data_IF_868786818828
#
_entry.id   IF_868786818828
#
_cell.length_a   1.000
_cell.length_b   1.000
_cell.length_c   1.000
_cell.angle_alpha   90.00
_cell.angle_beta   90.00
_cell.angle_gamma   90.00
#
_symmetry.space_group_name_H-M   'P 1'
#
loop_
_entity.id
_entity.type
_entity.pdbx_description
1 polymer ?
#
# COMPACT_ATOMS: atom_id res chain seq x y z
N UNK A 1 -3.78 13.56 4.90
CA UNK A 1 -2.40 12.88 4.33
C UNK A 1 -2.93 12.16 3.30
N UNK A 2 -2.35 12.35 2.07
CA UNK A 2 -2.41 11.52 0.81
C UNK A 2 -1.62 10.12 1.14
N UNK A 3 -2.62 9.44 0.52
CA UNK A 3 -1.88 7.93 0.44
C UNK A 3 -0.26 7.48 0.10
N UNK A 4 0.14 8.18 -0.90
CA UNK A 4 1.78 8.19 -1.40
C UNK A 4 2.37 8.69 -0.53
N UNK A 5 1.97 9.97 0.10
CA UNK A 5 2.80 10.27 1.09
C UNK A 5 2.83 9.36 2.56
N UNK A 6 1.88 8.56 2.80
CA UNK A 6 1.76 7.92 4.19
C UNK A 6 2.71 7.12 3.34
N UNK A 7 2.52 6.23 2.25
CA UNK A 7 3.51 5.27 1.66
C UNK A 7 4.85 5.31 1.81
N UNK A 8 5.72 6.86 1.86
CA UNK A 8 6.64 6.81 1.28
C UNK A 8 7.30 7.37 3.21
N UNK A 9 6.21 7.95 4.01
CA UNK A 9 6.47 7.67 5.52
C UNK A 9 6.78 6.53 5.48
N UNK A 10 5.53 5.17 5.89
CA UNK A 10 5.65 4.19 6.34
C UNK A 10 6.55 3.32 5.75
N UNK A 11 7.05 3.21 4.23
CA UNK A 11 8.50 2.76 3.95
C UNK A 11 9.72 3.15 4.61
N UNK A 12 9.41 4.56 5.22
CA UNK A 12 11.22 5.18 5.67
C UNK A 12 11.16 4.61 7.67
N UNK A 13 9.94 4.21 7.77
CA UNK A 13 10.06 4.61 9.69
C UNK A 13 9.33 3.33 9.95
N UNK A 14 8.58 2.62 8.97
CA UNK A 14 8.65 0.96 9.50
C UNK A 14 8.59 -0.50 8.83
N UNK A 15 8.69 -0.07 7.33
CA UNK A 15 9.07 -0.98 6.67
C UNK A 15 10.91 -1.27 6.16
N UNK A 16 11.27 -0.22 6.11
CA UNK A 16 12.78 -0.36 5.87
C UNK A 16 13.59 -0.86 7.37
N UNK A 17 13.16 -0.65 8.34
CA UNK A 17 13.47 -0.78 9.88
C UNK A 17 13.17 -2.42 10.47
N UNK A 18 11.96 -3.09 9.91
CA UNK A 18 11.44 -4.33 10.08
C UNK A 18 11.83 -5.40 9.24
N UNK A 19 12.24 -5.25 8.35
CA UNK A 19 12.67 -5.98 6.87
C UNK A 19 13.99 -5.79 6.52
N UNK A 20 14.22 -7.17 5.87
CA UNK A 20 16.06 -6.84 5.03
C UNK A 20 15.80 -6.47 4.03
N UNK A 21 17.13 -5.24 3.61
CA UNK A 21 17.26 -4.56 2.64
C UNK A 21 16.56 -5.33 1.44
N UNK A 22 17.09 -6.42 0.97
CA UNK A 22 16.94 -7.39 0.02
C UNK A 22 15.25 -7.74 0.00
N UNK A 23 14.51 -7.42 0.72
CA UNK A 23 13.15 -7.83 0.48
C UNK A 23 12.48 -6.55 0.73
N UNK A 24 13.01 -5.08 1.20
CA UNK A 24 12.72 -4.05 1.23
C UNK A 24 12.89 -3.49 -0.67
N UNK A 25 14.13 -3.82 -1.25
CA UNK A 25 14.10 -3.67 -2.34
C UNK A 25 13.71 -4.13 -3.62
N UNK A 26 12.91 -5.47 -3.03
CA UNK A 26 11.84 -5.85 -4.15
C UNK A 26 10.52 -5.54 -4.15
N UNK A 27 9.91 -5.22 -3.13
CA UNK A 27 9.46 -4.37 -2.87
C UNK A 27 8.73 -2.30 -3.42
N UNK A 28 9.82 -2.13 -3.66
CA UNK A 28 10.03 -0.85 -4.13
C UNK A 28 9.10 -0.37 -5.17
N UNK A 29 9.18 -1.35 -6.57
CA UNK A 29 8.50 -1.68 -7.58
C UNK A 29 7.26 -1.04 -7.23
N UNK A 30 6.52 -2.22 -6.41
CA UNK A 30 5.45 -2.02 -5.71
C UNK A 30 4.84 -0.98 -5.31
N UNK A 31 5.41 -0.34 -4.30
CA UNK A 31 5.46 0.67 -4.04
C UNK A 31 5.17 1.71 -4.94
N UNK A 32 6.30 1.86 -5.83
CA UNK A 32 6.12 2.74 -6.85
C UNK A 32 4.64 3.04 -7.81
N UNK A 33 4.24 1.62 -7.98
CA UNK A 33 2.86 1.24 -9.10
C UNK A 33 1.67 1.75 -7.88
N UNK A 34 1.59 1.38 -6.76
CA UNK A 34 0.63 1.91 -5.91
C UNK A 34 0.58 2.94 -5.98
N UNK A 35 1.70 4.30 -6.02
CA UNK A 35 1.31 5.23 -5.22
C UNK A 35 0.93 5.74 -6.70
N UNK A 36 1.36 5.24 -8.22
CA UNK A 36 1.07 6.18 -9.48
C UNK A 36 -0.73 5.68 -9.56
N UNK A 37 -1.26 4.44 -9.07
CA UNK A 37 -2.72 4.80 -8.47
C UNK A 37 -3.64 5.12 -7.47
N UNK A 38 -2.53 4.84 -6.14
CA UNK A 38 -3.84 5.43 -4.99
C UNK A 38 -2.78 6.71 -4.51
N UNK A 39 -1.71 7.32 -4.63
CA UNK A 39 -1.11 8.07 -3.80
C UNK A 39 -1.82 9.58 -4.33
N UNK A 40 -2.60 9.55 -4.68
CA UNK A 40 -3.21 10.78 -4.97
C UNK A 40 -4.97 10.99 -3.93
N UNK A 41 -4.87 9.88 -3.62
CA UNK A 41 -6.00 9.85 -2.67
C UNK A 41 -6.20 9.56 -1.45
N UNK A 42 -6.61 10.67 -0.44
CA UNK A 42 -6.53 10.84 0.77
C UNK A 42 -6.73 9.89 1.65
N UNK A 43 -6.15 9.44 2.73
CA UNK A 43 -6.45 8.35 3.78
C UNK A 43 -7.92 7.89 3.50
N UNK A 44 -8.46 9.10 4.09
CA UNK A 44 -9.51 9.48 5.24
C UNK A 44 -10.60 8.71 4.28
N UNK A 45 -10.38 8.75 2.65
CA UNK A 45 -11.57 8.74 1.21
C UNK A 45 -11.12 7.06 0.77
N UNK A 46 -10.28 6.69 1.15
CA UNK A 46 -9.85 5.25 0.40
C UNK A 46 -10.70 3.97 1.09
N UNK A 47 -11.58 3.43 0.25
CA UNK A 47 -12.88 2.41 0.57
C UNK A 47 -12.35 0.94 -0.11
N UNK A 48 -12.78 -0.32 0.34
CA UNK A 48 -12.65 -1.37 -0.34
C UNK A 48 -12.43 -1.37 -1.83
N UNK A 49 -13.96 -0.43 -2.15
CA UNK A 49 -14.22 -0.33 -3.98
C UNK A 49 -12.85 0.32 -4.38
N UNK A 50 -12.35 1.25 -3.69
CA UNK A 50 -11.44 2.00 -4.65
C UNK A 50 -10.10 1.09 -4.34
N UNK A 51 -9.97 0.57 -3.53
CA UNK A 51 -8.65 -0.17 -3.39
C UNK A 51 -8.67 -1.77 -4.19
N UNK A 52 -10.11 -2.21 -4.55
CA UNK A 52 -10.43 -3.59 -5.80
C UNK A 52 -10.12 -2.75 -7.16
N UNK A 53 -10.28 -1.35 -7.23
CA UNK A 53 -10.12 -1.10 -8.63
C UNK A 53 -8.82 -0.94 -9.04
N UNK A 54 -7.97 -0.31 -7.97
CA UNK A 54 -6.87 0.00 -8.26
C UNK A 54 -5.66 -0.82 -7.98
N UNK A 55 -6.28 -2.48 -7.73
CA UNK A 55 -5.32 -3.55 -7.66
C UNK A 55 -5.94 -4.24 -9.41
N UNK A 56 -7.37 -4.51 -9.81
CA UNK A 56 -7.77 -4.98 -11.12
C UNK A 56 -6.55 -3.72 -11.79
N UNK A 57 -6.50 -2.71 -12.08
CA UNK A 57 -5.51 -1.88 -12.80
C UNK A 57 -4.01 -2.39 -12.64
N UNK A 58 -3.79 -2.52 -11.38
CA UNK A 58 -2.45 -3.34 -11.64
C UNK A 58 -1.97 -4.13 -11.97
N UNK A 59 -2.92 -5.29 -11.37
CA UNK A 59 -2.57 -7.01 -12.09
C UNK A 59 -2.94 -6.79 -13.46
N UNK A 60 -3.93 -5.84 -14.62
CA UNK A 60 -3.56 -5.92 -15.75
C UNK A 60 -3.14 -5.63 -16.43
N UNK A 61 -1.84 -4.54 -15.26
CA UNK A 61 -0.78 -3.86 -16.42
C UNK A 61 0.26 -4.49 -16.05
N UNK A 62 0.52 -5.61 -14.68
CA UNK A 62 1.64 -6.53 -14.69
C UNK A 62 1.36 -7.86 -15.25
N UNK A 63 0.15 -8.44 -14.94
CA UNK A 63 -0.10 -9.57 -15.18
C UNK A 63 0.79 -10.93 -14.66
N UNK A 64 0.95 -10.80 -13.51
CA UNK A 64 1.80 -11.96 -12.76
C UNK A 64 0.75 -11.91 -11.58
N UNK A 65 0.85 -13.18 -11.01
CA UNK A 65 0.21 -13.29 -9.90
C UNK A 65 0.78 -12.50 -8.81
N UNK A 66 2.61 -12.82 -8.89
CA UNK A 66 3.55 -12.75 -7.66
C UNK A 66 3.12 -11.13 -7.26
N UNK A 67 3.29 -10.37 -8.62
CA UNK A 67 3.00 -8.72 -8.12
C UNK A 67 1.68 -8.76 -7.75
N UNK A 68 0.72 -8.96 -8.01
CA UNK A 68 -0.40 -9.25 -7.28
C UNK A 68 -0.49 -9.08 -6.25
N UNK A 69 0.03 -10.15 -5.43
CA UNK A 69 0.45 -10.63 -4.16
C UNK A 69 1.00 -9.72 -3.54
N UNK A 70 2.20 -9.41 -3.98
CA UNK A 70 3.07 -8.17 -3.40
C UNK A 70 2.66 -6.72 -2.99
N UNK A 71 1.41 -6.71 -4.26
CA UNK A 71 0.43 -5.38 -4.30
C UNK A 71 -0.55 -5.11 -2.75
N UNK A 72 -1.12 -7.03 -2.77
CA UNK A 72 -1.79 -6.64 -1.44
C UNK A 72 -1.49 -6.72 -0.42
N UNK A 73 -0.05 -7.20 -0.46
CA UNK A 73 0.60 -7.90 1.06
C UNK A 73 0.84 -5.91 1.16
N UNK A 74 1.76 -5.29 0.28
CA UNK A 74 1.45 -3.59 0.82
C UNK A 74 0.28 -3.19 0.71
N UNK A 75 -0.69 -2.61 0.60
CA UNK A 75 -1.89 -1.75 0.57
C UNK A 75 -2.21 -3.04 2.05
N UNK A 76 -2.76 -3.82 2.14
CA UNK A 76 -3.31 -4.47 3.54
C UNK A 76 -2.23 -4.13 4.66
N UNK A 77 -1.25 -4.01 4.43
CA UNK A 77 -0.21 -3.97 5.65
C UNK A 77 -0.18 -2.49 5.83
N UNK A 78 0.06 -1.98 4.65
CA UNK A 78 0.39 -0.37 5.60
C UNK A 78 -0.86 0.48 5.87
N UNK A 79 -2.16 -0.02 5.44
CA UNK A 79 -3.18 0.34 5.98
C UNK A 79 -3.68 -0.07 7.31
N UNK A 80 -3.24 -1.39 7.29
CA UNK A 80 -3.49 -1.51 9.04
C UNK A 80 -2.77 -0.90 9.77
N UNK A 81 -1.22 -0.81 9.19
CA UNK A 81 -0.73 0.02 10.43
C UNK A 81 -1.25 1.70 10.26
N UNK A 82 -1.23 1.97 9.35
CA UNK A 82 -2.33 3.47 9.56
C UNK A 82 -3.50 3.48 10.80
N UNK A 83 -4.35 2.64 10.44
CA UNK A 83 -5.17 2.42 11.79
C UNK A 83 -5.00 1.97 13.12
N UNK A 84 -4.21 1.04 13.08
CA UNK A 84 -3.54 0.90 14.04
C UNK A 84 -2.26 1.05 14.76
N UNK A 85 -1.52 1.00 14.11
CA UNK A 85 -0.14 2.02 14.38
C UNK A 85 0.36 3.44 15.02
N UNK A 86 -0.28 3.85 13.81
CA UNK A 86 0.01 5.46 14.05
C UNK A 86 -0.99 6.23 14.52
N UNK A 87 -2.50 5.09 14.14
CA UNK A 87 -3.87 5.89 14.32
C UNK A 87 -3.69 7.47 12.91
N UNK A 88 -4.02 7.17 11.82
CA UNK A 88 -3.92 8.19 11.31
C UNK A 88 -5.35 8.17 10.74
N UNK A 89 -6.00 7.00 10.59
CA UNK A 89 -7.38 6.64 10.11
C UNK A 89 -7.78 5.42 11.28
N UNK A 90 -9.19 6.01 11.27
CA UNK A 90 -10.38 5.00 12.47
C UNK A 90 -10.26 3.55 12.11
N UNK A 91 -10.64 3.44 10.73
CA UNK A 91 -10.86 1.86 9.94
C UNK A 91 -9.59 1.27 9.27
N UNK A 92 -9.77 0.03 8.99
CA UNK A 92 -8.53 0.13 8.13
C UNK A 92 -9.62 -0.73 6.67
N UNK A 93 -9.44 -0.19 5.30
CA UNK A 93 -10.42 -0.40 4.50
C UNK A 93 -9.86 -1.50 3.79
N UNK A 94 -8.86 -2.00 4.41
CA UNK A 94 -8.14 -3.54 3.27
C UNK A 94 -8.67 -4.35 3.67
N UNK A 95 -9.54 -4.42 5.14
CA UNK A 95 -9.65 -5.34 6.41
C UNK A 95 -10.78 -6.62 5.55
N UNK A 96 -11.36 -5.78 4.53
CA UNK A 96 -12.41 -6.76 4.07
C UNK A 96 -11.95 -7.57 3.26
#
# INVERSE_FOLDING_TARGET
MLYGDYLDYWMKEYFEINYKYSTAKRYKESFGNIKKELGNYKLSVLTPYILNQALLKLYQASNTRDALRNYQKVIKSSLRDAAYYFGFIKNNPAAE
#
